data_IF_613395273585
#
_entry.id   IF_613395273585
#
_cell.length_a   1.000
_cell.length_b   1.000
_cell.length_c   1.000
_cell.angle_alpha   90.00
_cell.angle_beta   90.00
_cell.angle_gamma   90.00
#
_symmetry.space_group_name_H-M   'P 1'
#
loop_
_entity.id
_entity.type
_entity.pdbx_description
1 polymer ?
#
# COMPACT_ATOMS: atom_id res chain seq x y z
N UNK A 1 23.00 -7.99 -3.33
CA UNK A 1 22.52 -8.01 -2.64
C UNK A 1 23.53 -7.25 -0.78
N UNK A 2 24.64 -8.18 -0.61
CA UNK A 2 25.48 -7.79 0.30
C UNK A 2 25.29 -6.26 0.97
N UNK A 3 25.80 -5.20 -0.52
CA UNK A 3 25.87 -3.97 -0.34
C UNK A 3 24.87 -3.05 0.28
N UNK A 4 23.60 -3.03 -0.32
CA UNK A 4 22.31 -3.17 -0.18
C UNK A 4 22.01 -3.07 1.88
N UNK A 5 22.06 -4.19 2.32
CA UNK A 5 22.15 -4.97 3.71
C UNK A 5 23.20 -3.98 4.37
N UNK A 6 24.10 -3.51 4.28
CA UNK A 6 25.40 -3.12 5.10
C UNK A 6 24.52 -1.65 4.92
N UNK A 7 24.04 -0.94 3.61
CA UNK A 7 23.58 0.63 3.88
C UNK A 7 22.34 0.49 4.82
N UNK A 8 21.37 -0.36 5.07
CA UNK A 8 20.32 -0.26 5.20
C UNK A 8 20.45 -0.38 6.99
N UNK A 9 21.53 -1.01 7.45
CA UNK A 9 22.31 -1.35 8.36
C UNK A 9 22.94 0.02 9.39
N UNK A 10 23.68 0.21 7.63
CA UNK A 10 24.39 1.64 8.69
C UNK A 10 23.16 3.08 9.05
N UNK A 11 22.40 3.38 7.74
CA UNK A 11 21.45 3.67 8.03
C UNK A 11 20.13 3.55 9.50
N UNK A 12 20.00 2.62 9.41
CA UNK A 12 19.11 2.11 10.61
C UNK A 12 20.13 3.13 12.12
N UNK A 13 21.60 2.40 11.85
CA UNK A 13 22.37 3.26 13.10
C UNK A 13 22.43 4.29 13.40
N UNK A 14 22.56 5.13 12.28
CA UNK A 14 22.41 6.55 12.59
C UNK A 14 21.33 6.63 12.79
N UNK A 15 20.54 6.54 12.77
CA UNK A 15 18.71 6.81 13.06
C UNK A 15 18.58 6.62 14.78
N UNK A 16 19.18 5.60 14.93
CA UNK A 16 19.06 5.34 16.80
C UNK A 16 19.82 5.78 17.51
N UNK A 17 21.10 6.22 16.83
CA UNK A 17 22.44 7.16 17.58
C UNK A 17 21.12 8.64 17.83
N UNK A 18 20.53 8.99 16.55
CA UNK A 18 20.10 10.57 16.38
C UNK A 18 18.72 10.29 17.90
N UNK A 19 17.93 9.19 17.99
CA UNK A 19 16.68 9.12 19.02
C UNK A 19 17.34 8.81 20.19
N UNK A 20 18.79 7.99 20.27
CA UNK A 20 18.99 8.03 22.15
C UNK A 20 19.93 9.43 21.97
N UNK A 21 20.10 10.47 21.29
CA UNK A 21 20.98 11.77 21.68
C UNK A 21 19.85 12.63 21.69
N UNK A 22 18.85 12.84 21.21
CA UNK A 22 17.14 13.38 21.88
C UNK A 22 16.62 12.51 22.93
N UNK A 23 16.99 11.90 22.83
CA UNK A 23 15.49 11.17 24.38
C UNK A 23 16.67 11.80 25.51
N UNK A 24 18.21 11.61 25.51
CA UNK A 24 18.89 11.97 26.58
C UNK A 24 18.60 13.18 27.19
N UNK A 25 19.71 14.16 25.93
CA UNK A 25 18.74 15.49 26.14
C UNK A 25 17.73 16.07 26.28
N UNK A 26 16.21 15.08 25.93
CA UNK A 26 15.19 16.03 26.74
C UNK A 26 15.15 15.39 28.02
N UNK A 27 15.80 13.89 28.84
CA UNK A 27 15.86 13.54 30.15
C UNK A 27 16.59 15.01 30.76
N UNK A 28 17.65 15.40 30.17
CA UNK A 28 18.19 16.15 30.74
C UNK A 28 17.54 17.62 31.04
N UNK A 29 17.13 17.80 30.17
CA UNK A 29 15.89 18.99 30.38
C UNK A 29 14.74 19.14 31.27
N UNK A 30 14.58 17.67 31.14
CA UNK A 30 13.24 17.52 32.30
C UNK A 30 13.34 17.37 33.34
N UNK A 31 14.47 16.80 34.08
CA UNK A 31 15.38 17.12 35.53
C UNK A 31 15.78 18.14 35.82
N UNK A 32 16.19 18.93 34.71
CA UNK A 32 16.63 20.53 35.21
C UNK A 32 15.85 21.48 35.24
N UNK A 33 14.61 21.38 34.60
CA UNK A 33 12.89 21.76 35.00
C UNK A 33 12.95 21.37 36.55
N UNK A 34 12.88 19.98 36.50
CA UNK A 34 12.68 19.15 38.27
C UNK A 34 13.29 20.06 38.79
N UNK A 35 14.89 20.42 38.57
CA UNK A 35 15.65 20.98 40.25
C UNK A 35 14.97 22.50 40.59
N UNK A 36 14.57 22.94 38.95
CA UNK A 36 14.81 24.55 39.43
C UNK A 36 13.35 24.89 39.83
N UNK A 37 12.16 23.95 39.97
CA UNK A 37 11.10 23.64 40.42
C UNK A 37 10.91 23.28 42.03
N UNK A 38 11.53 22.19 42.32
CA UNK A 38 11.21 21.54 43.86
C UNK A 38 11.54 22.71 44.62
N UNK A 39 11.13 23.00 45.41
CA UNK A 39 11.41 23.97 46.60
C UNK A 39 12.06 22.99 47.71
N UNK A 40 13.40 23.66 47.99
CA UNK A 40 13.69 22.60 49.02
C UNK A 40 13.69 22.37 50.38
N UNK A 41 12.47 23.28 50.71
CA UNK A 41 11.38 23.67 51.70
C UNK A 41 10.38 22.21 51.73
N UNK A 42 9.53 22.04 50.95
CA UNK A 42 8.26 20.71 50.52
C UNK A 42 7.39 21.37 51.05
N UNK A 43 7.07 22.92 51.22
CA UNK A 43 6.24 23.36 51.86
C UNK A 43 5.28 23.55 51.07
N UNK A 44 5.49 24.04 49.65
CA UNK A 44 4.45 24.15 48.70
C UNK A 44 4.44 22.91 47.24
N UNK A 45 2.66 22.43 47.00
CA UNK A 45 2.33 21.24 46.07
C UNK A 45 3.55 21.74 44.96
N UNK A 46 3.21 20.92 43.52
CA UNK A 46 4.01 20.84 42.70
C UNK A 46 3.81 22.14 42.17
N UNK A 47 4.92 22.78 41.70
CA UNK A 47 5.22 24.32 40.78
C UNK A 47 4.97 24.19 39.71
N UNK A 48 4.58 24.84 38.84
CA UNK A 48 4.47 24.70 37.44
C UNK A 48 5.89 25.22 37.08
N UNK A 49 6.52 24.69 36.26
CA UNK A 49 8.21 25.49 35.43
C UNK A 49 7.69 26.82 35.35
N UNK A 50 8.12 27.89 35.54
CA UNK A 50 7.70 29.67 34.72
C UNK A 50 8.68 29.44 33.58
N UNK A 51 8.35 30.36 32.35
CA UNK A 51 9.10 31.00 31.62
C UNK A 51 10.74 30.79 32.11
N UNK A 52 11.00 31.88 33.13
CA UNK A 52 12.26 32.20 34.09
C UNK A 52 12.83 30.71 33.67
N UNK A 53 12.01 29.73 34.16
CA UNK A 53 12.65 28.37 34.27
C UNK A 53 12.94 27.55 32.99
N UNK A 54 12.31 27.88 32.15
CA UNK A 54 12.65 27.44 30.71
C UNK A 54 14.12 28.50 30.00
N UNK A 55 13.96 29.66 30.32
CA UNK A 55 15.12 30.54 30.28
C UNK A 55 16.68 30.22 30.56
N UNK A 56 16.57 29.46 31.92
CA UNK A 56 18.02 29.20 32.17
C UNK A 56 18.62 28.07 31.65
N UNK A 57 17.38 26.82 30.61
CA UNK A 57 17.77 25.90 29.75
C UNK A 57 18.76 26.05 28.65
N UNK A 58 19.88 25.22 28.17
CA UNK A 58 20.58 25.62 26.99
C UNK A 58 19.77 25.07 25.72
N UNK A 59 20.32 26.25 24.64
CA UNK A 59 19.53 25.71 23.14
C UNK A 59 19.05 24.42 22.78
N UNK A 60 20.30 23.27 22.77
CA UNK A 60 20.23 22.32 22.29
C UNK A 60 19.29 21.16 23.35
N UNK A 61 19.06 21.23 24.74
CA UNK A 61 17.85 20.99 25.06
C UNK A 61 16.63 21.11 25.35
N UNK A 62 16.22 22.71 24.65
CA UNK A 62 15.32 22.86 24.70
C UNK A 62 14.80 22.82 22.90
N UNK A 63 15.81 22.52 22.16
CA UNK A 63 15.39 21.76 20.96
C UNK A 63 15.07 20.40 20.58
N UNK A 64 15.84 19.78 21.65
CA UNK A 64 15.29 18.13 21.94
C UNK A 64 13.92 17.98 22.58
N UNK A 65 13.67 18.89 23.59
CA UNK A 65 12.58 18.71 24.35
C UNK A 65 11.27 19.42 23.64
N UNK A 66 11.45 20.16 22.93
CA UNK A 66 10.13 20.63 21.88
C UNK A 66 10.25 19.18 20.82
N UNK A 67 11.33 18.79 20.07
CA UNK A 67 11.01 17.96 19.04
C UNK A 67 10.90 16.37 19.55
N UNK A 68 10.79 15.67 20.86
CA UNK A 68 10.06 14.87 21.10
C UNK A 68 8.94 15.06 20.93
N UNK A 69 8.12 16.28 21.59
CA UNK A 69 6.86 16.55 21.93
C UNK A 69 5.97 16.81 20.48
N UNK A 70 6.88 17.33 19.44
CA UNK A 70 6.23 17.52 18.40
C UNK A 70 6.48 17.01 17.14
N UNK A 71 7.28 15.94 16.82
CA UNK A 71 7.09 15.42 15.88
C UNK A 71 7.74 14.04 15.94
N UNK A 72 7.13 12.71 15.44
CA UNK A 72 7.30 11.23 15.58
C UNK A 72 8.48 10.83 15.13
N UNK A 73 9.41 11.87 14.27
CA UNK A 73 10.39 11.52 13.57
C UNK A 73 11.94 12.14 14.38
N UNK A 74 12.96 11.52 13.67
CA UNK A 74 14.65 12.28 14.66
C UNK A 74 15.14 12.30 13.63
N UNK A 75 14.48 13.70 12.37
CA UNK A 75 15.28 14.29 11.78
C UNK A 75 15.37 15.61 12.32
N UNK A 76 16.77 15.90 12.87
CA UNK A 76 16.66 16.90 13.56
C UNK A 76 17.30 18.49 12.98
N UNK A 77 17.35 17.94 12.04
CA UNK A 77 18.43 19.28 10.82
C UNK A 77 17.49 20.66 10.07
N UNK A 78 16.44 20.48 10.02
CA UNK A 78 15.50 21.26 9.59
C UNK A 78 14.39 21.14 10.55
N UNK A 79 13.62 22.29 11.02
CA UNK A 79 12.35 21.98 12.30
C UNK A 79 11.05 21.97 11.58
N UNK A 80 10.31 21.66 12.04
CA UNK A 80 8.68 21.71 10.74
C UNK A 80 9.26 22.36 9.13
N UNK A 81 8.38 21.89 8.55
CA UNK A 81 8.25 22.50 6.96
C UNK A 81 8.31 23.63 6.80
N UNK A 82 7.35 24.47 7.84
CA UNK A 82 6.65 25.66 7.73
C UNK A 82 8.17 26.56 8.49
N UNK A 83 9.13 25.96 8.90
CA UNK A 83 10.04 26.97 9.79
C UNK A 83 11.48 27.28 8.79
N UNK A 84 12.06 28.41 9.19
CA UNK A 84 13.02 28.55 8.25
C UNK A 84 14.00 28.12 8.77
N UNK A 85 13.65 27.10 9.38
CA UNK A 85 15.34 27.24 10.52
C UNK A 85 14.81 26.81 12.36
N UNK A 86 15.26 26.63 13.41
CA UNK A 86 15.12 26.73 14.51
C UNK A 86 15.31 28.12 15.03
N UNK A 87 13.85 28.77 15.68
CA UNK A 87 14.38 30.00 16.09
C UNK A 87 15.30 30.03 16.87
N UNK A 88 16.19 31.07 17.35
CA UNK A 88 16.68 31.75 18.07
C UNK A 88 16.41 31.48 19.72
N UNK A 89 17.13 30.71 20.94
CA UNK A 89 16.51 31.13 21.73
C UNK A 89 17.47 33.01 22.57
N UNK A 90 15.95 32.82 23.35
CA UNK A 90 15.77 34.65 23.95
C UNK A 90 15.42 34.70 25.40
N UNK A 91 15.52 35.53 25.86
CA UNK A 91 15.03 35.80 27.04
C UNK A 91 13.61 35.64 27.35
N UNK A 92 13.23 35.09 28.98
CA UNK A 92 12.28 34.57 29.50
C UNK A 92 11.20 36.16 28.66
N UNK A 93 11.59 37.47 29.10
CA UNK A 93 11.02 38.59 28.74
C UNK A 93 10.63 38.71 27.32
N UNK A 94 11.16 38.00 26.60
CA UNK A 94 10.97 38.31 25.33
C UNK A 94 9.84 37.07 24.88
N UNK A 95 10.13 36.14 25.34
CA UNK A 95 9.05 34.68 25.50
C UNK A 95 7.81 35.61 26.14
N UNK A 96 7.88 36.24 27.47
CA UNK A 96 6.80 37.10 28.15
C UNK A 96 6.06 37.81 27.12
N UNK A 97 6.55 38.64 26.11
CA UNK A 97 5.73 39.11 25.04
C UNK A 97 5.59 38.64 24.02
N UNK A 98 5.59 37.74 23.66
CA UNK A 98 5.08 36.52 22.51
C UNK A 98 5.92 36.29 21.78
N UNK A 99 7.10 36.68 21.36
CA UNK A 99 8.38 36.77 20.73
C UNK A 99 8.40 34.59 20.50
N UNK A 100 8.50 34.65 18.94
CA UNK A 100 8.41 33.35 18.59
C UNK A 100 9.89 32.59 18.79
N UNK A 101 10.59 32.35 20.29
CA UNK A 101 11.43 31.80 20.47
C UNK A 101 11.70 30.32 20.97
N UNK A 102 12.55 29.83 21.40
CA UNK A 102 12.61 28.51 21.79
C UNK A 102 12.28 28.67 23.38
N UNK A 103 12.44 29.58 23.96
CA UNK A 103 11.82 29.41 25.47
C UNK A 103 10.13 29.38 25.17
N UNK A 104 10.10 30.18 24.38
CA UNK A 104 8.26 30.34 24.21
C UNK A 104 7.44 28.56 23.85
N UNK A 105 8.52 27.92 23.05
CA UNK A 105 8.26 27.13 22.09
C UNK A 105 8.21 26.07 23.21
N UNK A 106 9.37 25.47 24.11
CA UNK A 106 9.33 24.94 25.19
C UNK A 106 8.50 24.90 25.72
N UNK A 107 8.13 26.20 26.61
CA UNK A 107 6.95 26.32 27.81
C UNK A 107 5.48 26.30 27.10
N UNK A 108 5.25 26.17 25.51
CA UNK A 108 3.94 26.05 25.08
C UNK A 108 3.82 24.47 24.99
N UNK A 109 4.79 24.22 24.64
CA UNK A 109 4.06 22.30 24.90
C UNK A 109 4.94 21.33 25.91
N UNK A 110 4.66 22.15 27.43
CA UNK A 110 5.36 21.43 28.13
C UNK A 110 4.52 20.23 28.39
N UNK A 111 3.06 20.31 28.61
CA UNK A 111 2.38 19.25 28.94
C UNK A 111 2.21 18.50 27.99
N UNK A 112 2.47 18.63 26.33
CA UNK A 112 2.25 17.34 25.64
C UNK A 112 3.02 16.22 25.70
N UNK A 113 2.66 14.65 25.92
CA UNK A 113 3.36 13.98 25.77
C UNK A 113 4.53 13.43 25.09
N UNK A 114 5.47 13.04 25.36
CA UNK A 114 6.57 12.49 24.51
C UNK A 114 5.88 11.63 23.21
N UNK A 115 5.76 12.26 21.64
CA UNK A 115 5.46 11.64 20.80
C UNK A 115 6.56 10.61 19.52
N UNK A 116 7.61 10.80 19.60
CA UNK A 116 9.22 10.49 19.12
C UNK A 116 8.95 9.18 19.47
N UNK A 117 8.85 8.57 18.40
CA UNK A 117 9.01 6.70 18.05
C UNK A 117 10.02 6.33 18.45
N UNK A 118 10.40 5.23 18.96
CA UNK A 118 11.81 4.52 19.07
C UNK A 118 11.96 3.44 17.39
N UNK A 119 13.18 4.08 16.86
CA UNK A 119 13.52 3.51 15.21
C UNK A 119 12.93 1.98 15.87
N UNK A 120 12.34 1.39 14.89
CA UNK A 120 12.03 -0.07 14.68
C UNK A 120 13.12 -0.84 13.61
N UNK A 121 13.83 -1.73 14.33
CA UNK A 121 14.63 -2.56 13.57
C UNK A 121 14.15 -2.90 12.47
N UNK A 122 14.17 -2.82 11.39
CA UNK A 122 13.13 -3.60 10.31
C UNK A 122 13.27 -5.27 10.27
N UNK A 123 11.85 -5.14 10.64
CA UNK A 123 11.95 -7.00 11.17
C UNK A 123 12.19 -7.80 10.02
N UNK A 124 13.34 -8.84 10.18
CA UNK A 124 13.58 -9.80 9.17
C UNK A 124 12.13 -10.29 9.44
N UNK A 125 11.19 -10.59 8.31
CA UNK A 125 9.71 -10.69 8.34
C UNK A 125 9.67 -12.10 9.14
N UNK A 126 8.74 -12.27 10.05
CA UNK A 126 9.01 -13.45 11.11
C UNK A 126 7.54 -14.02 10.40
N UNK A 127 7.81 -15.78 9.68
CA UNK A 127 6.55 -16.31 9.89
C UNK A 127 5.35 -16.25 10.40
N UNK A 128 4.46 -15.08 10.01
CA UNK A 128 3.25 -15.05 10.74
C UNK A 128 2.29 -16.64 10.85
N UNK A 129 2.17 -16.41 12.57
CA UNK A 129 0.90 -18.09 12.43
C UNK A 129 -0.03 -17.58 12.11
N UNK A 130 -0.35 -18.26 10.62
CA UNK A 130 -1.74 -18.48 9.99
C UNK A 130 -2.69 -18.74 10.68
N UNK A 131 -3.68 -17.71 11.47
CA UNK A 131 -5.17 -17.88 11.75
C UNK A 131 -5.54 -18.33 10.58
N UNK A 132 -6.34 -19.49 10.46
CA UNK A 132 -7.12 -19.71 9.64
C UNK A 132 -8.34 -18.90 10.04
N UNK A 133 -8.53 -18.02 9.20
CA UNK A 133 -9.19 -17.30 8.79
C UNK A 133 -9.59 -18.50 7.27
N UNK A 134 -11.13 -19.12 7.45
CA UNK A 134 -11.36 -20.09 6.26
C UNK A 134 -11.47 -19.36 5.05
N UNK A 135 -10.18 -19.66 4.34
CA UNK A 135 -9.98 -19.28 3.09
C UNK A 135 -11.29 -19.28 2.34
N UNK A 136 -11.93 -18.66 1.99
CA UNK A 136 -12.88 -19.35 0.57
C UNK A 136 -12.10 -19.81 -0.11
N UNK A 137 -11.82 -21.04 -0.51
CA UNK A 137 -11.24 -21.88 -1.55
C UNK A 137 -12.07 -22.07 -2.27
N UNK A 138 -11.54 -21.23 -3.36
CA UNK A 138 -12.15 -20.30 -4.71
C UNK A 138 -11.89 -21.99 -5.05
N UNK A 139 -13.62 -22.61 -5.52
CA UNK A 139 -14.04 -23.92 -5.89
C UNK A 139 -13.75 -23.66 -7.47
N UNK A 140 -12.00 -23.88 -7.50
CA UNK A 140 -11.79 -24.07 -8.99
C UNK A 140 -12.80 -24.81 -10.31
N UNK A 141 -13.92 -23.98 -10.39
CA UNK A 141 -14.40 -24.41 -11.45
C UNK A 141 -13.28 -24.27 -12.39
N UNK A 142 -12.67 -25.19 -12.85
CA UNK A 142 -10.90 -24.29 -13.55
C UNK A 142 -11.29 -24.08 -14.75
N UNK A 143 -10.87 -22.99 -15.45
CA UNK A 143 -11.36 -21.94 -16.25
C UNK A 143 -10.74 -22.29 -17.36
N UNK A 144 -11.39 -23.47 -18.09
CA UNK A 144 -10.58 -23.98 -19.20
C UNK A 144 -11.06 -22.93 -20.53
N UNK A 145 -9.70 -22.41 -20.58
CA UNK A 145 -9.53 -21.55 -21.91
C UNK A 145 -9.28 -22.38 -22.90
N UNK A 146 -10.11 -22.66 -23.92
CA UNK A 146 -10.30 -23.49 -25.29
C UNK A 146 -8.91 -23.14 -26.24
N UNK A 147 -7.86 -22.59 -25.78
CA UNK A 147 -6.45 -22.98 -26.17
C UNK A 147 -5.82 -24.12 -26.22
N UNK A 148 -6.18 -25.15 -26.97
CA UNK A 148 -5.26 -26.56 -27.85
C UNK A 148 -3.98 -26.09 -27.62
N UNK A 149 -3.61 -25.23 -27.68
CA UNK A 149 -1.98 -24.75 -27.58
C UNK A 149 -1.41 -24.20 -26.02
N UNK A 150 -1.33 -24.73 -25.45
CA UNK A 150 -0.37 -24.44 -24.04
C UNK A 150 0.96 -23.54 -24.73
N UNK A 151 0.63 -22.18 -24.64
CA UNK A 151 1.51 -21.37 -25.05
C UNK A 151 2.30 -21.23 -23.34
N UNK A 152 3.37 -21.02 -23.76
CA UNK A 152 4.62 -21.37 -22.60
C UNK A 152 4.89 -19.38 -22.40
N UNK A 153 4.61 -19.28 -21.12
CA UNK A 153 4.92 -17.72 -21.05
C UNK A 153 6.59 -17.51 -21.14
N UNK A 154 7.54 -17.66 -21.19
CA UNK A 154 9.01 -17.88 -21.83
C UNK A 154 8.62 -17.26 -23.19
N UNK A 155 7.94 -17.93 -24.20
CA UNK A 155 7.46 -17.66 -25.13
C UNK A 155 7.04 -16.54 -25.92
N UNK A 156 6.11 -16.30 -25.44
CA UNK A 156 5.73 -14.95 -24.89
C UNK A 156 6.51 -13.60 -24.61
N UNK A 157 7.05 -13.65 -23.86
CA UNK A 157 8.23 -13.28 -23.40
C UNK A 157 9.40 -12.77 -24.61
N UNK A 158 9.94 -13.78 -25.19
CA UNK A 158 10.72 -13.95 -26.53
C UNK A 158 10.32 -13.35 -27.63
N UNK A 159 8.90 -13.12 -27.43
CA UNK A 159 8.59 -12.37 -28.60
C UNK A 159 8.44 -10.91 -28.34
N UNK A 160 9.35 -9.99 -29.29
CA UNK A 160 9.27 -8.83 -29.02
C UNK A 160 8.21 -8.14 -29.84
N UNK A 161 7.84 -8.74 -30.98
CA UNK A 161 6.41 -8.42 -31.49
C UNK A 161 5.30 -8.23 -30.47
N UNK A 162 5.27 -9.59 -29.52
CA UNK A 162 3.88 -9.09 -28.91
C UNK A 162 4.16 -8.60 -27.43
N UNK A 163 5.99 -8.14 -26.93
CA UNK A 163 5.81 -7.19 -25.87
C UNK A 163 5.48 -5.71 -26.35
N UNK A 164 5.99 -5.10 -27.84
CA UNK A 164 6.25 -3.82 -28.20
C UNK A 164 4.56 -3.29 -28.31
N UNK A 165 3.33 -4.66 -28.52
CA UNK A 165 2.23 -4.93 -28.45
C UNK A 165 1.33 -4.42 -27.33
N UNK A 166 2.21 -5.45 -26.69
CA UNK A 166 1.75 -5.09 -25.01
C UNK A 166 2.29 -3.66 -24.11
N UNK A 167 2.72 -3.40 -24.22
CA UNK A 167 3.53 -2.06 -24.12
C UNK A 167 2.65 -0.51 -24.71
N UNK A 168 2.57 -0.87 -25.95
CA UNK A 168 1.38 -0.38 -26.63
C UNK A 168 0.21 -0.21 -25.87
N UNK A 169 -0.45 -1.38 -25.85
CA UNK A 169 -1.66 -1.55 -25.30
C UNK A 169 -1.83 -1.20 -23.70
N UNK A 170 -0.95 -1.36 -22.85
CA UNK A 170 -1.46 -0.26 -21.31
C UNK A 170 -0.53 0.76 -21.57
N UNK A 171 -0.11 1.37 -22.82
CA UNK A 171 0.81 2.66 -22.41
C UNK A 171 1.76 2.59 -21.04
N UNK A 172 2.58 1.54 -21.53
CA UNK A 172 3.78 1.34 -20.22
C UNK A 172 4.79 2.71 -20.80
N UNK A 173 5.64 3.10 -19.94
CA UNK A 173 7.00 3.91 -20.14
C UNK A 173 8.17 3.05 -20.35
N UNK A 174 9.04 3.16 -21.19
CA UNK A 174 9.85 1.89 -21.02
C UNK A 174 10.78 1.81 -19.38
N UNK A 175 10.70 2.75 -18.91
CA UNK A 175 11.40 2.66 -17.30
C UNK A 175 10.46 1.61 -16.79
N UNK A 176 8.99 1.43 -16.54
CA UNK A 176 8.39 0.35 -16.72
C UNK A 176 8.46 -1.15 -16.36
N UNK A 177 9.80 -1.23 -17.84
CA UNK A 177 9.40 -2.34 -18.04
C UNK A 177 11.00 -3.10 -17.73
N UNK A 178 11.41 -4.62 -17.30
CA UNK A 178 12.33 -5.28 -17.17
C UNK A 178 13.14 -5.68 -18.19
N UNK A 179 14.42 -5.81 -18.49
CA UNK A 179 15.01 -6.29 -19.47
C UNK A 179 15.15 -7.53 -19.09
N UNK A 180 14.62 -8.32 -20.66
CA UNK A 180 14.63 -9.97 -20.54
C UNK A 180 15.73 -10.44 -20.85
N UNK A 181 15.82 -11.51 -19.63
CA UNK A 181 16.95 -12.32 -19.14
C UNK A 181 16.54 -13.77 -19.03
N UNK A 182 17.80 -14.70 -19.35
CA UNK A 182 17.28 -15.79 -19.42
C UNK A 182 16.38 -16.52 -18.25
N UNK A 183 17.07 -15.88 -16.66
CA UNK A 183 16.81 -15.75 -15.72
C UNK A 183 14.78 -15.17 -16.18
N UNK A 184 14.59 -14.47 -16.60
CA UNK A 184 12.96 -13.69 -16.76
C UNK A 184 12.38 -14.83 -17.09
N UNK A 185 12.86 -15.71 -18.46
CA UNK A 185 12.23 -16.67 -19.16
C UNK A 185 11.96 -18.09 -18.23
N UNK A 186 13.06 -18.21 -17.32
CA UNK A 186 12.72 -19.34 -16.26
C UNK A 186 11.91 -19.29 -15.39
N UNK A 187 11.87 -17.82 -14.78
CA UNK A 187 10.88 -17.25 -13.83
C UNK A 187 9.31 -17.47 -14.18
N UNK A 188 8.91 -16.53 -15.44
CA UNK A 188 7.94 -16.66 -16.11
C UNK A 188 7.47 -17.85 -16.59
N UNK A 189 8.00 -19.24 -16.95
CA UNK A 189 7.43 -20.69 -16.65
C UNK A 189 7.36 -20.89 -15.65
N UNK A 190 8.02 -21.10 -14.52
CA UNK A 190 8.20 -21.46 -13.15
C UNK A 190 6.86 -20.92 -12.68
N UNK A 191 6.10 -19.43 -13.23
CA UNK A 191 5.43 -18.61 -12.44
C UNK A 191 3.73 -19.04 -13.15
N UNK A 192 3.76 -19.22 -14.30
CA UNK A 192 3.00 -20.35 -15.16
C UNK A 192 2.71 -21.70 -14.99
N UNK A 193 3.83 -22.40 -14.32
CA UNK A 193 3.52 -23.89 -13.60
C UNK A 193 3.05 -23.54 -12.46
N UNK A 194 3.06 -22.28 -11.24
CA UNK A 194 2.05 -22.78 -10.31
C UNK A 194 0.91 -21.53 -10.58
N UNK A 195 0.58 -21.15 -11.21
CA UNK A 195 -0.65 -20.30 -11.76
C UNK A 195 -1.68 -21.54 -12.51
N UNK A 196 -0.95 -22.27 -13.33
CA UNK A 196 -1.83 -23.29 -14.27
C UNK A 196 -2.29 -24.77 -13.59
N UNK A 197 -1.57 -25.22 -12.05
CA UNK A 197 -2.37 -25.68 -10.93
C UNK A 197 -3.82 -25.01 -11.00
N UNK A 198 -3.74 -23.58 -11.07
CA UNK A 198 -5.03 -23.05 -11.11
C UNK A 198 -5.97 -22.32 -12.05
N UNK A 199 -5.47 -21.85 -13.33
CA UNK A 199 -6.05 -21.09 -14.32
C UNK A 199 -5.53 -21.53 -15.40
N UNK A 200 -4.44 -21.71 -16.48
CA UNK A 200 -4.09 -22.04 -17.63
C UNK A 200 -3.15 -20.34 -18.03
N UNK A 201 -2.90 -19.99 -16.95
CA UNK A 201 -2.67 -18.01 -17.50
C UNK A 201 -1.35 -17.77 -17.85
N UNK A 202 -0.56 -18.17 -19.27
CA UNK A 202 0.29 -18.32 -19.43
C UNK A 202 0.74 -16.09 -19.89
N UNK A 203 0.11 -15.42 -20.50
CA UNK A 203 -0.43 -14.61 -21.20
C UNK A 203 -0.20 -13.28 -19.46
N UNK A 204 -1.01 -14.04 -18.69
CA UNK A 204 -0.66 -13.40 -17.52
C UNK A 204 0.88 -13.58 -16.64
N UNK A 205 1.18 -14.55 -16.42
CA UNK A 205 2.62 -14.47 -16.31
C UNK A 205 3.50 -13.73 -16.79
N UNK A 206 3.91 -14.00 -18.16
CA UNK A 206 4.48 -13.06 -18.97
C UNK A 206 4.29 -11.70 -18.01
N UNK A 207 2.98 -11.01 -18.17
CA UNK A 207 2.38 -9.58 -18.62
C UNK A 207 3.53 -9.60 -17.00
N UNK A 208 2.90 -9.98 -15.88
CA UNK A 208 3.69 -10.03 -14.53
C UNK A 208 5.10 -10.07 -13.99
N UNK A 209 5.69 -10.78 -14.79
CA UNK A 209 7.50 -10.63 -15.29
C UNK A 209 7.92 -9.37 -15.92
N UNK A 210 7.44 -9.10 -17.19
CA UNK A 210 7.60 -8.18 -18.06
C UNK A 210 7.32 -6.70 -17.38
N UNK A 211 6.58 -6.49 -16.43
CA UNK A 211 6.14 -5.32 -15.47
C UNK A 211 7.34 -5.17 -14.40
N UNK A 212 7.99 -6.86 -13.71
CA UNK A 212 8.48 -6.57 -12.95
C UNK A 212 7.80 -7.02 -11.11
N UNK A 213 6.75 -7.09 -11.53
CA UNK A 213 5.36 -7.29 -10.52
C UNK A 213 5.54 -8.09 -9.11
N UNK A 214 6.47 -9.22 -9.77
CA UNK A 214 6.71 -10.68 -8.90
C UNK A 214 8.33 -10.59 -8.41
N UNK A 215 8.53 -11.24 -7.13
CA UNK A 215 9.73 -11.30 -6.72
C UNK A 215 10.58 -12.18 -7.31
N UNK A 216 11.88 -12.04 -7.12
CA UNK A 216 12.86 -12.25 -7.98
C UNK A 216 13.21 -13.46 -7.57
N UNK A 217 13.23 -14.50 -6.65
CA UNK A 217 13.55 -15.67 -6.79
C UNK A 217 12.13 -16.27 -5.57
N UNK A 218 11.33 -17.20 -7.03
CA UNK A 218 10.12 -17.61 -6.71
C UNK A 218 10.68 -18.88 -5.79
N UNK A 219 11.53 -19.73 -6.33
CA UNK A 219 11.83 -21.03 -5.71
C UNK A 219 11.84 -20.56 -3.85
N UNK A 220 12.70 -19.89 -3.61
CA UNK A 220 11.93 -19.68 -2.05
C UNK A 220 11.01 -19.95 -1.27
N UNK A 221 9.88 -19.52 -1.96
CA UNK A 221 8.40 -18.54 -1.90
C UNK A 221 7.54 -20.27 -1.62
N UNK A 222 6.95 -20.49 -0.72
CA UNK A 222 5.90 -21.64 -0.62
C UNK A 222 4.86 -20.95 -1.58
N UNK A 223 3.41 -21.53 -1.16
CA UNK A 223 1.86 -21.39 -1.86
C UNK A 223 1.57 -20.20 -0.90
N UNK A 224 1.83 -20.22 0.18
CA UNK A 224 1.12 -19.23 1.33
C UNK A 224 1.70 -17.92 1.16
N UNK A 225 2.87 -17.60 0.66
CA UNK A 225 3.71 -16.05 0.70
C UNK A 225 2.80 -15.83 -0.70
N UNK A 226 3.48 -14.31 -0.58
CA UNK A 226 3.56 -13.33 -1.19
C UNK A 226 4.65 -13.00 -2.54
N UNK A 227 3.62 -13.98 -3.69
CA UNK A 227 5.14 -13.45 -5.09
C UNK A 227 5.49 -12.26 -5.79
N UNK A 228 4.05 -11.22 -5.33
CA UNK A 228 4.29 -9.73 -5.76
C UNK A 228 5.55 -9.02 -4.64
N UNK A 229 5.75 -8.38 -5.84
CA UNK A 229 7.42 -7.18 -5.39
C UNK A 229 6.25 -6.45 -4.19
N UNK A 230 7.53 -6.38 -3.05
CA UNK A 230 6.92 -5.19 -1.80
C UNK A 230 6.87 -3.75 -2.30
N UNK A 231 7.35 -3.79 -3.51
CA UNK A 231 7.49 -1.76 -4.12
C UNK A 231 6.37 -1.39 -4.53
N UNK A 232 5.53 -0.57 -3.74
CA UNK A 232 4.40 0.43 -4.74
C UNK A 232 4.97 1.37 -5.66
N UNK A 233 6.54 1.48 -5.72
CA UNK A 233 6.44 3.15 -6.52
C UNK A 233 6.72 2.25 -7.83
N UNK A 234 6.61 1.18 -8.36
CA UNK A 234 6.59 0.72 -9.31
C UNK A 234 5.42 0.77 -9.78
N UNK A 235 3.73 1.52 -9.30
CA UNK A 235 3.12 1.58 -9.56
C UNK A 235 2.22 2.67 -9.51
N UNK A 236 1.68 2.98 -10.68
CA UNK A 236 0.61 4.47 -10.71
C UNK A 236 -0.04 4.66 -9.18
N UNK A 237 0.28 5.59 -8.66
CA UNK A 237 -0.84 5.54 -7.65
C UNK A 237 -2.40 6.29 -8.11
N UNK A 238 -3.26 5.55 -7.79
CA UNK A 238 -4.95 6.63 -8.23
C UNK A 238 -5.17 7.92 -8.40
N UNK A 239 -5.14 8.64 -8.87
CA UNK A 239 -5.54 10.01 -9.01
C UNK A 239 -7.14 9.62 -9.44
N UNK A 240 -7.31 11.20 -9.67
CA UNK A 240 -8.51 11.94 -10.49
C UNK A 240 -8.71 12.00 -11.87
N UNK A 241 -7.31 11.93 -12.38
CA UNK A 241 -6.67 12.04 -13.43
C UNK A 241 -6.72 11.23 -14.57
N UNK A 242 -6.33 10.35 -14.08
CA UNK A 242 -6.43 8.98 -15.18
C UNK A 242 -7.71 8.77 -15.37
N UNK A 243 -8.10 8.49 -16.70
CA UNK A 243 -9.03 7.93 -17.58
C UNK A 243 -9.14 6.95 -17.82
N UNK A 244 -8.73 5.64 -17.18
CA UNK A 244 -8.27 4.52 -17.12
C UNK A 244 -9.07 3.51 -16.65
N UNK A 245 -9.42 2.19 -16.75
CA UNK A 245 -10.23 1.35 -16.43
C UNK A 245 -9.00 0.06 -15.95
N UNK A 246 -9.23 -0.96 -15.67
CA UNK A 246 -8.33 -2.42 -15.09
C UNK A 246 -8.19 -2.73 -14.36
N UNK A 247 -7.20 -3.32 -13.58
CA UNK A 247 -6.73 -3.85 -12.47
C UNK A 247 -6.26 -2.77 -11.38
N UNK A 248 -6.71 -2.73 -10.20
CA UNK A 248 -5.73 -1.87 -9.25
C UNK A 248 -5.63 -2.98 -7.98
N UNK A 249 -4.72 -2.38 -6.74
CA UNK A 249 -4.02 -3.15 -5.55
C UNK A 249 -4.51 -2.04 -5.03
N UNK A 250 -4.87 -2.72 -3.14
CA UNK A 250 -4.03 -1.65 -2.37
C UNK A 250 -3.12 -2.13 -1.27
N UNK A 251 -2.23 -1.24 -1.52
CA UNK A 251 -1.34 -0.99 -0.93
C UNK A 251 -1.82 -0.62 0.96
N UNK A 252 -1.55 -1.71 1.93
CA UNK A 252 -1.36 -1.19 3.75
C UNK A 252 0.09 -0.52 3.61
N UNK A 253 0.16 1.21 4.07
CA UNK A 253 1.19 1.88 4.10
C UNK A 253 1.59 1.06 6.32
N UNK A 254 0.97 0.98 6.78
CA UNK A 254 1.10 0.25 7.70
C UNK A 254 1.87 -0.46 8.30
N UNK A 255 1.58 -1.86 7.52
CA UNK A 255 2.16 -3.12 7.61
C UNK A 255 3.39 -3.15 6.26
N UNK A 256 2.78 -2.47 5.26
CA UNK A 256 3.85 -2.85 3.50
C UNK A 256 4.07 -3.43 3.34
N UNK A 257 2.17 -4.13 3.16
CA UNK A 257 2.47 -4.65 2.16
C UNK A 257 0.99 -4.77 1.40
N UNK A 258 0.36 -5.73 0.17
CA UNK A 258 -0.08 -5.74 -0.65
C UNK A 258 -1.25 -6.72 -0.05
N UNK A 259 -2.57 -5.86 0.00
CA UNK A 259 -3.92 -6.52 0.78
C UNK A 259 -4.81 -7.25 0.24
N UNK A 260 -5.12 -6.28 -1.42
CA UNK A 260 -6.38 -6.48 -1.58
C UNK A 260 -6.24 -6.20 -3.78
N UNK A 261 -6.30 -7.04 -4.09
CA UNK A 261 -6.49 -7.06 -5.84
C UNK A 261 -8.36 -6.76 -6.31
N UNK A 262 -8.60 -6.28 -7.14
CA UNK A 262 -9.94 -5.48 -7.94
C UNK A 262 -10.07 -4.87 -9.23
N UNK A 263 -10.73 -5.05 -9.52
CA UNK A 263 -10.90 -4.27 -11.10
C UNK A 263 -11.64 -3.87 -11.44
N UNK A 264 -12.11 -2.69 -12.40
CA UNK A 264 -13.19 -1.73 -12.78
C UNK A 264 -12.98 -2.02 -14.36
N UNK A 265 -14.71 -1.75 -14.95
CA UNK A 265 -14.28 -1.98 -16.09
C UNK A 265 -15.35 -0.83 -16.71
N UNK A 266 -14.86 -0.03 -17.79
CA UNK A 266 -15.49 0.90 -18.57
C UNK A 266 -16.03 2.19 -17.45
N UNK A 267 -15.09 2.12 -16.51
CA UNK A 267 -15.24 3.52 -15.82
C UNK A 267 -13.80 3.81 -14.72
N UNK A 268 -13.46 5.05 -14.34
CA UNK A 268 -12.42 5.12 -13.64
C UNK A 268 -12.33 4.44 -12.63
N UNK A 269 -10.62 4.01 -12.04
CA UNK A 269 -10.50 3.85 -11.01
C UNK A 269 -10.81 5.16 -9.51
N UNK A 270 -10.57 6.13 -10.00
CA UNK A 270 -10.53 6.41 -9.07
C UNK A 270 -12.76 7.24 -8.08
N UNK A 271 -13.29 6.36 -9.26
CA UNK A 271 -14.69 6.30 -8.66
C UNK A 271 -14.74 5.37 -8.14
N UNK A 272 -14.08 4.46 -7.74
CA UNK A 272 -14.09 3.11 -7.35
C UNK A 272 -13.21 3.12 -6.01
N UNK A 273 -12.41 4.27 -5.99
CA UNK A 273 -11.80 4.52 -4.74
C UNK A 273 -12.37 5.39 -3.84
N UNK A 274 -13.29 6.31 -4.45
CA UNK A 274 -14.28 7.12 -3.68
C UNK A 274 -15.47 6.22 -3.06
N UNK A 275 -16.07 5.47 -3.75
CA UNK A 275 -16.42 4.08 -3.51
C UNK A 275 -16.46 3.49 -2.01
N UNK A 276 -15.09 3.00 -2.43
CA UNK A 276 -14.37 1.69 -1.45
C UNK A 276 -14.42 2.96 0.31
N UNK A 277 -14.13 4.07 -0.21
CA UNK A 277 -13.92 5.62 1.16
C UNK A 277 -15.22 5.60 1.40
N UNK A 278 -16.48 5.78 0.54
CA UNK A 278 -17.70 5.80 1.76
C UNK A 278 -18.12 4.14 2.05
N UNK A 279 -18.02 3.39 1.42
CA UNK A 279 -18.48 2.04 1.89
C UNK A 279 -17.54 1.90 3.53
N UNK A 280 -16.35 2.23 3.48
CA UNK A 280 -15.67 1.97 4.69
C UNK A 280 -15.79 2.72 5.64
N UNK A 281 -16.54 4.12 5.49
CA UNK A 281 -17.47 4.99 6.90
C UNK A 281 -18.34 4.02 7.71
N UNK A 282 -19.45 3.28 7.01
CA UNK A 282 -19.59 1.98 7.50
C UNK A 282 -21.21 2.94 8.11
N UNK A 283 -22.17 3.46 6.76
CA UNK A 283 -22.63 4.12 7.36
C UNK A 283 -24.68 3.53 7.24
N UNK A 284 -24.53 1.92 6.62
CA UNK A 284 -25.61 1.25 6.56
C UNK A 284 -25.35 -0.10 6.95
N UNK A 285 -25.72 -0.38 6.91
CA UNK A 285 -26.50 -2.07 7.72
C UNK A 285 -25.10 -3.21 7.32
N UNK A 286 -25.34 -3.25 6.13
CA UNK A 286 -23.82 -4.75 5.76
C UNK A 286 -22.70 -4.24 5.19
N UNK A 287 -21.68 -4.52 6.11
CA UNK A 287 -20.27 -4.15 5.10
C UNK A 287 -19.32 -5.50 5.43
N UNK A 288 -18.66 -5.69 3.88
CA UNK A 288 -17.99 -6.84 3.63
C UNK A 288 -16.55 -7.15 4.52
N UNK A 289 -15.81 -7.91 4.17
CA UNK A 289 -14.65 -8.56 5.19
C UNK A 289 -13.68 -7.03 5.22
N UNK A 290 -13.53 -7.06 3.86
CA UNK A 290 -12.81 -5.47 3.58
C UNK A 290 -12.99 -4.31 4.55
N UNK A 291 -14.44 -3.84 4.46
CA UNK A 291 -14.52 -2.73 5.36
C UNK A 291 -14.39 -2.67 6.70
N UNK A 292 -14.56 -3.99 7.44
CA UNK A 292 -14.58 -5.03 8.61
C UNK A 292 -12.92 -4.64 8.81
N UNK A 293 -12.23 -5.19 8.03
CA UNK A 293 -10.46 -5.00 8.16
C UNK A 293 -10.08 -4.03 8.37
N UNK A 294 -10.66 -2.54 7.42
CA UNK A 294 -10.27 -1.51 7.39
C UNK A 294 -11.21 -0.67 7.61
N UNK A 295 -11.70 -0.13 8.40
CA UNK A 295 -12.82 0.89 8.49
C UNK A 295 -12.36 2.35 8.18
N UNK A 296 -13.01 3.27 7.95
CA UNK A 296 -12.66 4.34 8.08
C UNK A 296 -12.72 4.82 9.41
N UNK A 297 -11.69 6.13 9.88
CA UNK A 297 -11.28 6.46 11.42
C UNK A 297 -12.60 7.14 11.51
N UNK A 298 -13.78 7.86 10.37
CA UNK A 298 -15.14 8.33 10.42
C UNK A 298 -16.04 7.00 10.39
N UNK A 299 -15.49 6.09 11.08
CA UNK A 299 -17.10 4.82 10.45
C UNK A 299 -18.06 5.24 11.64
N UNK A 300 -19.13 5.37 11.02
CA UNK A 300 -20.39 5.42 12.38
C UNK A 300 -20.60 4.39 12.95
N UNK A 301 -20.23 3.08 12.76
CA UNK A 301 -20.46 1.71 13.19
C UNK A 301 -18.82 1.27 14.12
N UNK A 302 -19.08 0.75 15.51
CA UNK A 302 -18.29 0.65 15.93
C UNK A 302 -17.56 -0.97 15.46
N UNK A 303 -16.54 -1.38 14.82
CA UNK A 303 -16.17 -2.11 14.29
C UNK A 303 -14.93 -3.73 15.60
N UNK A 304 -15.99 -4.26 15.70
CA UNK A 304 -14.69 -5.51 15.91
C UNK A 304 -13.53 -5.27 16.45
N UNK A 305 -12.54 -4.89 17.39
CA UNK A 305 -11.44 -4.73 17.48
C UNK A 305 -10.59 -5.79 17.35
N UNK A 306 -11.15 -7.09 17.24
CA UNK A 306 -10.38 -8.36 16.70
C UNK A 306 -10.03 -8.71 14.94
N UNK A 307 -11.27 -7.89 14.52
CA UNK A 307 -11.61 -8.09 13.25
C UNK A 307 -10.89 -6.86 12.17
N UNK A 308 -11.07 -6.02 13.06
CA UNK A 308 -9.71 -4.66 12.30
C UNK A 308 -8.26 -4.90 12.33
N UNK A 309 -7.90 -4.77 11.13
CA UNK A 309 -6.36 -4.88 10.24
C UNK A 309 -5.95 -3.16 10.73
N UNK A 310 -6.36 -2.37 10.35
CA UNK A 310 -5.93 -1.29 10.21
C UNK A 310 -7.39 -0.24 9.97
N UNK A 311 -7.16 1.02 8.95
CA UNK A 311 -8.25 2.36 8.74
C UNK A 311 -7.80 2.16 7.27
N UNK A 312 -8.79 2.58 6.54
CA UNK A 312 -8.82 2.69 4.98
C UNK A 312 -8.07 4.09 4.87
N UNK A 313 -7.76 4.74 5.70
CA UNK A 313 -6.75 5.93 5.58
C UNK A 313 -5.65 5.46 5.17
N UNK A 314 -5.00 4.43 6.18
CA UNK A 314 -3.85 4.00 5.72
C UNK A 314 -3.62 3.04 4.49
N UNK A 315 -4.72 2.65 3.52
CA UNK A 315 -4.85 2.54 2.45
C UNK A 315 -4.41 3.56 0.83
N UNK A 316 -3.69 2.66 0.19
CA UNK A 316 -3.20 3.56 -0.99
C UNK A 316 -3.73 2.38 -2.50
N UNK A 317 -4.54 3.09 -2.89
CA UNK A 317 -4.68 2.80 -4.14
C UNK A 317 -4.30 2.74 -5.40
N UNK A 318 -3.32 1.82 -5.99
CA UNK A 318 -2.42 1.91 -7.04
C UNK A 318 -3.06 1.16 -8.18
N UNK A 319 -2.73 1.84 -9.56
CA UNK A 319 -2.73 1.05 -10.57
C UNK A 319 -2.09 0.03 -10.99
N UNK A 320 -2.61 -1.59 -10.88
CA UNK A 320 -1.50 -2.72 -11.29
C UNK A 320 -1.58 -2.59 -13.07
N UNK A 321 -2.66 -2.25 -13.48
CA UNK A 321 -2.67 -2.58 -14.95
C UNK A 321 -3.60 -1.63 -15.10
N UNK A 322 -3.83 -0.98 -16.73
CA UNK A 322 -4.50 0.52 -16.88
C UNK A 322 -4.70 0.97 -18.33
N UNK A 323 -6.00 0.60 -18.72
CA UNK A 323 -6.09 0.43 -19.55
C UNK A 323 -7.04 2.02 -20.23
N UNK A 324 -6.51 2.94 -21.42
CA UNK A 324 -7.32 3.94 -21.21
C UNK A 324 -9.02 3.56 -21.86
N UNK A 325 -9.88 3.78 -20.89
CA UNK A 325 -11.39 4.12 -21.16
C UNK A 325 -11.69 4.28 -23.16
N UNK A 326 -10.99 5.38 -23.31
CA UNK A 326 -11.30 5.64 -24.91
C UNK A 326 -10.61 5.01 -25.84
N UNK A 327 -9.91 4.20 -25.51
CA UNK A 327 -9.52 3.05 -26.54
C UNK A 327 -10.15 1.69 -26.46
N UNK A 328 -10.28 1.52 -28.00
CA UNK A 328 -11.06 0.23 -28.63
C UNK A 328 -9.80 -0.98 -28.39
N UNK A 329 -11.01 -1.94 -27.85
CA UNK A 329 -10.65 -3.35 -27.43
C UNK A 329 -9.57 -4.02 -28.10
N UNK A 330 -9.49 -3.81 -29.17
CA UNK A 330 -8.64 -4.72 -30.29
C UNK A 330 -7.61 -5.19 -29.84
N UNK A 331 -6.64 -3.63 -28.92
CA UNK A 331 -4.96 -3.99 -28.68
C UNK A 331 -5.55 -5.47 -28.05
N UNK A 332 -6.67 -5.12 -26.97
CA UNK A 332 -6.20 -6.35 -25.64
C UNK A 332 -6.94 -7.79 -26.48
N UNK A 333 -7.78 -8.11 -27.37
CA UNK A 333 -7.83 -9.00 -28.15
C UNK A 333 -6.97 -9.14 -29.05
N UNK A 334 -5.59 -8.62 -29.76
CA UNK A 334 -4.45 -8.81 -30.25
C UNK A 334 -3.64 -9.29 -29.13
N UNK A 335 -3.36 -8.71 -27.95
CA UNK A 335 -2.55 -9.40 -27.37
C UNK A 335 -2.81 -10.49 -26.23
N UNK A 336 -4.10 -10.84 -25.82
CA UNK A 336 -3.89 -11.86 -25.68
C UNK A 336 -4.69 -13.04 -26.50
N UNK A 337 -4.55 -12.94 -27.47
CA UNK A 337 -4.47 -13.48 -28.58
C UNK A 337 -6.11 -14.23 -28.88
N UNK A 338 -7.32 -13.61 -28.79
CA UNK A 338 -8.60 -14.34 -28.38
C UNK A 338 -9.05 -14.60 -29.85
N UNK A 339 -9.72 -16.11 -29.70
CA UNK A 339 -10.04 -16.40 -31.06
C UNK A 339 -11.82 -16.51 -30.70
N UNK A 340 -12.54 -17.27 -31.87
CA UNK A 340 -13.34 -16.88 -31.60
C UNK A 340 -14.35 -18.25 -30.52
N UNK A 341 -13.59 -18.99 -30.56
CA UNK A 341 -13.39 -20.41 -29.45
C UNK A 341 -13.84 -19.34 -27.98
N UNK A 342 -12.83 -18.89 -27.70
CA UNK A 342 -12.79 -17.55 -26.35
C UNK A 342 -13.82 -16.64 -26.09
N UNK A 343 -14.34 -16.40 -27.39
CA UNK A 343 -16.05 -15.28 -27.51
C UNK A 343 -16.95 -16.15 -27.08
N UNK A 344 -16.84 -17.41 -27.21
CA UNK A 344 -18.29 -18.11 -26.81
C UNK A 344 -17.86 -18.21 -25.17
N UNK A 345 -16.84 -18.39 -24.74
CA UNK A 345 -16.29 -18.81 -23.08
C UNK A 345 -17.01 -16.95 -22.63
N UNK A 346 -16.61 -16.14 -23.22
CA UNK A 346 -16.84 -14.49 -23.24
C UNK A 346 -18.51 -14.43 -22.83
N UNK A 347 -18.84 -15.08 -23.80
CA UNK A 347 -20.70 -14.71 -23.96
C UNK A 347 -21.19 -15.84 -22.70
N UNK A 348 -20.30 -16.52 -22.18
CA UNK A 348 -21.08 -17.64 -21.18
C UNK A 348 -20.82 -16.97 -20.04
N UNK A 349 -19.85 -15.75 -19.92
CA UNK A 349 -19.97 -15.14 -18.53
C UNK A 349 -21.17 -14.08 -18.03
N UNK A 350 -22.34 -14.27 -19.52
CA UNK A 350 -23.09 -13.43 -19.18
C UNK A 350 -23.17 -11.84 -18.67
N UNK A 351 -22.03 -11.19 -19.16
CA UNK A 351 -22.30 -9.51 -18.09
C UNK A 351 -23.22 -9.03 -18.36
N UNK A 352 -24.01 -7.97 -17.33
CA UNK A 352 -24.76 -7.64 -17.53
C UNK A 352 -24.72 -5.86 -17.20
N UNK A 353 -25.07 -5.14 -17.57
CA UNK A 353 -25.31 -3.29 -16.99
C UNK A 353 -26.10 -3.75 -15.73
N UNK A 354 -25.78 -2.42 -14.87
CA UNK A 354 -26.42 -2.43 -13.66
C UNK A 354 -27.91 -2.39 -13.68
N UNK A 355 -28.72 -1.98 -14.78
CA UNK A 355 -30.13 -1.82 -14.89
C UNK A 355 -30.33 -3.75 -15.74
N UNK A 356 -29.04 -4.76 -15.64
CA UNK A 356 -29.46 -5.76 -16.25
C UNK A 356 -29.52 -6.32 -17.91
N UNK A 357 -29.15 -5.34 -18.55
CA UNK A 357 -28.40 -5.27 -20.07
C UNK A 357 -27.71 -6.16 -20.73
N UNK A 358 -27.80 -7.07 -21.95
CA UNK A 358 -26.50 -7.61 -21.94
C UNK A 358 -25.15 -6.20 -22.74
N UNK A 359 -24.14 -6.41 -22.34
CA UNK A 359 -23.34 -5.33 -22.96
C UNK A 359 -22.60 -5.89 -24.27
N UNK A 360 -21.99 -4.72 -24.72
CA UNK A 360 -21.78 -5.26 -26.41
C UNK A 360 -20.12 -6.47 -25.98
N UNK A 361 -20.23 -6.98 -27.26
CA UNK A 361 -18.89 -7.98 -27.39
C UNK A 361 -17.71 -7.56 -26.86
N UNK A 362 -17.34 -6.04 -27.20
CA UNK A 362 -15.95 -5.70 -26.91
C UNK A 362 -15.89 -5.16 -25.63
N UNK A 363 -17.43 -4.62 -24.75
CA UNK A 363 -16.77 -4.36 -23.22
C UNK A 363 -16.86 -5.95 -22.61
N UNK A 364 -17.14 -6.71 -22.97
CA UNK A 364 -17.29 -8.26 -22.22
C UNK A 364 -15.70 -8.43 -22.44
N UNK A 365 -15.36 -8.74 -23.65
CA UNK A 365 -13.93 -8.65 -23.85
C UNK A 365 -12.61 -7.77 -22.81
N UNK A 366 -12.75 -6.39 -22.99
CA UNK A 366 -12.62 -5.92 -21.92
C UNK A 366 -12.39 -6.29 -20.40
N UNK A 367 -13.75 -7.13 -19.91
CA UNK A 367 -13.69 -7.31 -18.93
C UNK A 367 -13.28 -8.52 -18.34
N UNK A 368 -13.34 -9.13 -19.17
CA UNK A 368 -12.87 -11.03 -19.10
C UNK A 368 -11.36 -10.62 -19.12
N UNK A 369 -10.50 -9.95 -19.90
CA UNK A 369 -9.24 -9.52 -19.63
C UNK A 369 -8.74 -8.77 -18.56
N UNK A 370 -9.34 -7.77 -18.20
CA UNK A 370 -9.06 -7.39 -16.43
C UNK A 370 -9.09 -8.48 -15.37
N UNK A 371 -10.61 -9.39 -15.48
CA UNK A 371 -10.57 -10.31 -14.38
C UNK A 371 -9.70 -10.92 -14.56
N UNK A 372 -9.08 -12.20 -15.86
CA UNK A 372 -7.81 -12.66 -15.76
C UNK A 372 -6.65 -12.21 -14.90
N UNK A 373 -6.80 -10.70 -15.02
CA UNK A 373 -5.17 -10.04 -14.85
C UNK A 373 -5.30 -9.92 -13.39
N UNK A 374 -7.05 -9.45 -12.43
CA UNK A 374 -7.22 -9.68 -11.05
C UNK A 374 -7.17 -11.13 -11.27
N UNK A 375 -7.17 -12.29 -11.36
CA UNK A 375 -6.92 -13.75 -10.90
C UNK A 375 -5.70 -13.73 -10.86
N UNK A 376 -4.88 -13.36 -11.76
CA UNK A 376 -3.38 -13.76 -11.63
C UNK A 376 -2.35 -12.81 -10.35
N UNK A 377 -3.04 -11.71 -10.66
CA UNK A 377 -2.36 -10.80 -9.46
C UNK A 377 -2.87 -11.45 -8.24
N UNK A 378 -4.44 -11.77 -8.07
CA UNK A 378 -4.82 -11.87 -5.99
C UNK A 378 -4.19 -13.51 -6.28
N UNK A 379 -3.64 -14.80 -7.09
CA UNK A 379 -3.00 -15.74 -7.05
C UNK A 379 -1.39 -15.42 -6.43
N UNK A 380 -1.35 -14.17 -6.91
CA UNK A 380 0.35 -13.81 -6.56
C UNK A 380 0.34 -12.99 -4.65
N UNK A 381 -0.86 -12.97 -4.56
CA UNK A 381 -0.81 -12.29 -3.19
C UNK A 381 -0.86 -13.64 -2.10
N UNK A 382 -0.45 -12.74 -1.06
CA UNK A 382 -0.38 -13.80 0.94
C UNK A 382 -1.57 -13.99 0.57
N UNK A 383 -1.81 -15.65 0.99
CA UNK A 383 -3.24 -16.14 1.59
C UNK A 383 -3.82 -15.20 2.68
N UNK A 384 -2.52 -14.94 3.84
CA UNK A 384 -3.34 -14.10 4.84
C UNK A 384 -3.63 -13.09 4.74
N UNK A 385 -3.07 -12.24 3.80
CA UNK A 385 -3.08 -10.81 3.42
C UNK A 385 -4.35 -10.56 2.88
N UNK A 386 -5.30 -11.15 1.63
CA UNK A 386 -5.85 -11.11 0.81
C UNK A 386 -7.40 -10.97 1.36
N UNK A 387 -7.62 -9.87 1.29
CA UNK A 387 -8.98 -9.88 2.11
C UNK A 387 -10.14 -9.14 0.96
N UNK A 388 -9.91 -9.63 -0.04
CA UNK A 388 -10.43 -10.06 -1.24
C UNK A 388 -11.96 -11.31 -0.95
N UNK A 389 -12.98 -10.89 -0.76
CA UNK A 389 -14.05 -12.22 -0.62
C UNK A 389 -14.24 -12.73 -1.79
N UNK A 390 -14.37 -12.34 -3.03
CA UNK A 390 -14.30 -13.04 -4.31
C UNK A 390 -13.77 -11.84 -5.57
N UNK A 391 -12.64 -12.59 -6.58
CA UNK A 391 -12.38 -12.12 -7.62
C UNK A 391 -13.43 -11.76 -8.52
N UNK A 392 -13.55 -10.32 -8.79
CA UNK A 392 -14.62 -9.86 -10.31
C UNK A 392 -15.63 -10.93 -10.22
N UNK A 393 -15.83 -11.79 -10.05
CA UNK A 393 -17.26 -12.61 -10.11
C UNK A 393 -18.70 -12.17 -10.23
N UNK A 394 -18.48 -10.94 -9.21
CA UNK A 394 -19.81 -10.53 -9.09
C UNK A 394 -20.33 -9.32 -10.19
N UNK A 395 -19.69 -9.46 -11.34
CA UNK A 395 -19.95 -8.62 -12.67
C UNK A 395 -20.30 -9.49 -13.56
N UNK A 396 -19.92 -11.03 -13.97
CA UNK A 396 -20.59 -11.89 -14.52
C UNK A 396 -21.55 -12.58 -13.62
N UNK A 397 -21.95 -12.67 -12.95
CA UNK A 397 -23.33 -13.29 -12.68
C UNK A 397 -24.13 -12.38 -12.72
N UNK A 398 -23.86 -10.98 -12.62
CA UNK A 398 -25.04 -9.53 -12.16
C UNK A 398 -25.24 -10.09 -10.78
N UNK A 399 -24.95 -10.62 -9.86
CA UNK A 399 -25.17 -11.07 -8.43
C UNK A 399 -24.05 -9.26 -7.58
N UNK A 400 -25.04 -8.45 -7.75
CA UNK A 400 -24.49 -7.23 -7.42
C UNK A 400 -25.36 -7.41 -5.81
N UNK A 401 -23.93 -7.80 -4.72
CA UNK A 401 -24.60 -8.00 -3.41
C UNK A 401 -25.07 -9.09 -3.27
N UNK A 402 -24.81 -10.13 -2.09
CA UNK A 402 -24.21 -10.19 -0.91
C UNK A 402 -22.86 -10.64 -0.81
N UNK A 403 -22.57 -9.85 0.39
CA UNK A 403 -20.97 -9.81 0.67
C UNK A 403 -21.41 -10.83 1.87
#
# INVERSE_FOLDING_TARGET
MVAVEAALTRKFSECLTKHKTLSDLNKECESKLQELVDDPKGLLGPVEPTLENFGSITAPRLKAFIHVRTFPTYTTDKGPKDWAGWPKKSSAAEAANGDRCLVRLAYDCRDKPCIMQKPVKPVKAMPQQLRHLSATIIRSSTLTFHSDVYTLASSLLADDTWRVKLIAAYRLDSETTVTITESSLGRADYLQKRLIKRLKLGHVSAILILFGYVKDDLECLDETACFLLDNPALFRLVTEEFEEDGVYMYWDTNNMQWIRVGMVALRKFWLRFVEHSKMAQLKSGESGAFYNAYPSKYAKKTVDPALRRGYHENLRQYIALGYPLAKDVKDLVDVFGLKAADNRWIKSMRYRTKNGQAIQLADQQRRAMHYLMECGLKLCLALACDISVNAGWEQATGCYGKD
#
